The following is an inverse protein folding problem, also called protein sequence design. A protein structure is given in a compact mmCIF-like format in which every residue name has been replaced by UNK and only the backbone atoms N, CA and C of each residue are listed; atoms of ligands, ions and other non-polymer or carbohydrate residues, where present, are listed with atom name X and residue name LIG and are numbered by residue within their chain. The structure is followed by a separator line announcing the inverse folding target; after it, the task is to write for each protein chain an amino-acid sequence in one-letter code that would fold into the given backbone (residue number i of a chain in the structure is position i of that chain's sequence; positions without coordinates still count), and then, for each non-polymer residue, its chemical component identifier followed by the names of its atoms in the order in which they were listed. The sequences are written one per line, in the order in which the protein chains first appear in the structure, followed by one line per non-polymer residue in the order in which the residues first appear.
data_IF_143937160701
#
_entry.id   IF_143937160701
#
_cell.length_a   1.000
_cell.length_b   1.000
_cell.length_c   1.000
_cell.angle_alpha   90.00
_cell.angle_beta   90.00
_cell.angle_gamma   90.00
#
_symmetry.space_group_name_H-M   'P 1'
#
loop_
_entity.id
_entity.type
_entity.pdbx_description
1 polymer ?
#
# COMPACT_ATOMS: atom_id res chain seq x y z
N UNK A 1 30.25 -5.15 1.94
CA UNK A 1 28.95 -5.67 1.25
C UNK A 1 28.12 -5.03 0.44
N UNK A 2 28.55 -5.71 -0.67
CA UNK A 2 27.29 -4.95 -1.68
C UNK A 2 26.17 -5.12 -1.47
N UNK A 3 25.16 -4.35 -1.40
CA UNK A 3 24.25 -4.83 -1.22
C UNK A 3 23.25 -5.41 -2.92
N UNK A 4 23.26 -6.96 -2.84
CA UNK A 4 22.22 -7.38 -4.23
C UNK A 4 21.24 -6.34 -4.46
N UNK A 5 21.30 -5.45 -5.36
CA UNK A 5 20.20 -4.76 -6.66
C UNK A 5 19.30 -5.70 -6.69
N UNK A 6 18.25 -5.44 -5.66
CA UNK A 6 16.89 -6.33 -6.39
C UNK A 6 16.44 -6.41 -7.49
N UNK A 7 16.39 -7.01 -9.06
CA UNK A 7 16.36 -7.51 -9.93
C UNK A 7 15.31 -7.01 -10.73
N UNK A 8 14.43 -6.45 -11.62
CA UNK A 8 13.32 -6.75 -11.62
C UNK A 8 12.81 -8.16 -12.35
N UNK A 9 13.55 -9.28 -12.90
CA UNK A 9 13.01 -10.07 -12.98
C UNK A 9 12.87 -10.76 -11.67
N UNK A 10 13.77 -10.76 -10.28
CA UNK A 10 13.58 -11.09 -8.97
C UNK A 10 11.89 -10.55 -8.44
N UNK A 11 11.87 -9.36 -9.01
CA UNK A 11 10.49 -8.59 -8.19
C UNK A 11 9.26 -9.16 -9.15
N UNK A 12 9.52 -9.57 -10.12
CA UNK A 12 8.37 -9.77 -10.53
C UNK A 12 7.97 -11.74 -10.48
N UNK A 13 9.27 -12.31 -10.03
CA UNK A 13 8.68 -13.62 -9.19
C UNK A 13 8.20 -13.88 -7.80
N UNK A 14 8.69 -12.40 -7.17
CA UNK A 14 7.95 -12.49 -5.46
C UNK A 14 6.92 -11.98 -5.77
N UNK A 15 6.36 -11.35 -6.54
CA UNK A 15 4.92 -10.66 -6.58
C UNK A 15 3.93 -11.59 -7.52
N UNK A 16 4.43 -12.42 -8.54
CA UNK A 16 4.00 -13.80 -9.02
C UNK A 16 3.83 -15.16 -8.09
N UNK A 17 4.65 -15.40 -6.99
CA UNK A 17 4.60 -16.08 -5.72
C UNK A 17 3.85 -15.78 -5.05
N UNK A 18 3.50 -14.53 -4.64
CA UNK A 18 2.31 -14.09 -3.21
C UNK A 18 0.96 -13.95 -3.95
N UNK A 19 1.10 -13.95 -5.39
CA UNK A 19 -0.46 -13.68 -6.00
C UNK A 19 -0.61 -15.66 -6.36
N UNK A 20 0.17 -16.37 -5.97
CA UNK A 20 -0.41 -17.66 -6.30
C UNK A 20 0.03 -18.11 -7.53
N UNK A 21 0.47 -17.72 -8.51
CA UNK A 21 0.56 -18.07 -9.70
C UNK A 21 1.70 -18.77 -10.43
N UNK A 22 1.43 -20.02 -11.11
CA UNK A 22 2.85 -20.74 -11.90
C UNK A 22 3.16 -19.40 -12.83
N UNK A 23 4.69 -19.82 -13.38
CA UNK A 23 4.59 -19.31 -14.42
C UNK A 23 4.05 -19.32 -15.37
N UNK A 24 3.64 -20.43 -15.61
CA UNK A 24 2.20 -20.44 -17.38
C UNK A 24 1.03 -20.13 -16.87
N UNK A 25 0.49 -20.12 -15.94
CA UNK A 25 -0.54 -18.90 -15.41
C UNK A 25 -0.61 -17.75 -15.96
N UNK A 26 0.71 -17.22 -15.19
CA UNK A 26 1.33 -15.46 -15.52
C UNK A 26 1.44 -15.33 -17.26
N UNK A 27 2.28 -17.03 -17.66
CA UNK A 27 1.86 -16.42 -19.24
C UNK A 27 1.18 -16.20 -19.90
N UNK A 28 0.13 -17.11 -19.72
CA UNK A 28 -1.26 -16.82 -20.16
C UNK A 28 -1.58 -15.43 -20.26
N UNK A 29 -1.78 -15.17 -18.88
CA UNK A 29 -2.57 -13.93 -18.74
C UNK A 29 -2.19 -12.74 -19.55
N UNK A 30 -0.66 -13.12 -19.47
CA UNK A 30 0.01 -11.87 -20.17
C UNK A 30 0.37 -12.36 -21.59
N UNK A 31 -0.37 -13.03 -22.23
CA UNK A 31 0.07 -14.07 -23.59
C UNK A 31 1.19 -13.57 -24.13
N UNK A 32 2.18 -14.32 -23.12
CA UNK A 32 3.54 -14.93 -23.54
C UNK A 32 4.06 -15.92 -23.15
N UNK A 33 5.16 -16.19 -23.97
CA UNK A 33 5.50 -17.75 -24.02
C UNK A 33 6.22 -17.98 -22.35
N UNK A 34 5.82 -19.09 -22.18
CA UNK A 34 6.39 -18.99 -20.18
C UNK A 34 7.93 -19.33 -20.63
N UNK A 35 8.53 -19.42 -21.44
CA UNK A 35 10.37 -19.76 -21.75
C UNK A 35 10.50 -18.22 -21.60
N UNK A 36 9.76 -17.13 -22.20
CA UNK A 36 10.45 -16.15 -21.65
C UNK A 36 10.24 -15.39 -20.40
N UNK A 37 9.12 -15.48 -19.77
CA UNK A 37 8.80 -15.17 -18.89
C UNK A 37 9.86 -15.67 -17.92
N UNK A 38 10.18 -17.21 -18.06
CA UNK A 38 11.16 -17.17 -17.00
C UNK A 38 12.65 -17.25 -17.04
N UNK A 39 12.75 -16.51 -18.40
CA UNK A 39 14.12 -15.63 -18.66
C UNK A 39 14.09 -14.60 -18.25
N UNK A 40 13.00 -13.83 -18.02
CA UNK A 40 12.56 -12.57 -17.37
C UNK A 40 13.27 -12.57 -16.04
N UNK A 41 12.67 -13.67 -14.97
CA UNK A 41 12.48 -13.68 -13.87
C UNK A 41 14.17 -14.19 -13.45
N UNK A 42 15.19 -15.20 -14.81
CA UNK A 42 16.27 -15.39 -14.16
C UNK A 42 17.10 -14.24 -14.82
N UNK A 43 16.75 -13.31 -14.79
CA UNK A 43 17.77 -12.24 -15.34
C UNK A 43 18.52 -12.46 -16.76
N UNK A 44 18.14 -13.63 -17.38
CA UNK A 44 18.22 -14.05 -18.74
C UNK A 44 18.10 -12.92 -20.12
N UNK A 45 17.11 -12.59 -19.97
CA UNK A 45 16.57 -11.35 -20.84
C UNK A 45 16.11 -10.43 -19.60
N UNK A 46 16.90 -9.39 -20.57
CA UNK A 46 15.93 -7.66 -20.21
C UNK A 46 14.60 -7.40 -20.69
N UNK A 47 13.46 -7.26 -19.87
CA UNK A 47 12.34 -6.91 -20.58
C UNK A 47 12.15 -5.68 -20.87
N UNK A 48 11.50 -5.28 -21.99
CA UNK A 48 11.06 -4.04 -22.23
C UNK A 48 9.93 -3.10 -21.42
N UNK A 49 10.09 -2.26 -21.50
CA UNK A 49 9.54 -0.57 -20.53
C UNK A 49 7.53 -1.43 -20.92
N UNK A 50 7.33 -1.46 -21.41
CA UNK A 50 5.93 -2.25 -21.85
C UNK A 50 5.69 -3.63 -21.36
N UNK A 51 6.60 -4.58 -21.68
CA UNK A 51 6.25 -6.01 -20.87
C UNK A 51 6.50 -5.68 -19.51
N UNK A 52 7.03 -4.72 -19.11
CA UNK A 52 7.10 -4.59 -17.00
C UNK A 52 5.38 -4.00 -16.62
N UNK A 53 5.81 -3.09 -17.60
CA UNK A 53 4.25 -2.40 -16.91
C UNK A 53 3.12 -3.57 -17.17
N UNK A 54 2.76 -4.43 -18.38
CA UNK A 54 1.99 -5.49 -18.60
C UNK A 54 2.37 -6.35 -17.77
N UNK A 55 3.41 -7.04 -17.27
CA UNK A 55 3.50 -8.05 -16.46
C UNK A 55 2.58 -6.98 -14.86
N UNK A 56 3.23 -6.20 -14.51
CA UNK A 56 2.50 -5.66 -13.45
C UNK A 56 1.20 -5.41 -13.11
N UNK A 57 1.08 -5.01 -14.59
CA UNK A 57 -0.64 -5.19 -14.87
C UNK A 57 -1.73 -6.76 -14.18
N UNK A 58 -0.96 -7.74 -14.83
CA UNK A 58 -1.44 -8.85 -14.34
C UNK A 58 -1.10 -9.56 -13.31
N UNK A 59 -0.01 -9.11 -12.51
CA UNK A 59 -0.25 -9.22 -11.17
C UNK A 59 -0.51 -8.07 -10.39
N UNK A 60 -1.32 -7.61 -10.64
CA UNK A 60 -2.15 -6.72 -9.79
C UNK A 60 -1.34 -5.72 -8.58
N UNK A 61 0.00 -5.38 -9.55
CA UNK A 61 0.95 -4.29 -8.59
C UNK A 61 0.73 -3.46 -8.21
N UNK A 62 0.26 -2.57 -7.14
CA UNK A 62 -0.31 -1.87 -6.59
C UNK A 62 1.12 -0.42 -7.51
N UNK A 63 0.26 0.65 -8.37
CA UNK A 63 1.14 1.67 -8.76
C UNK A 63 2.49 1.96 -8.24
N UNK A 64 2.45 2.19 -6.91
CA UNK A 64 3.92 2.17 -6.08
C UNK A 64 4.77 1.75 -6.40
N UNK A 65 4.84 0.27 -6.57
CA UNK A 65 5.58 -0.67 -6.54
C UNK A 65 5.77 -0.90 -7.95
N UNK A 66 5.05 -0.41 -8.60
CA UNK A 66 5.33 -0.67 -10.31
C UNK A 66 6.57 0.18 -10.62
N UNK A 67 6.50 1.27 -9.56
CA UNK A 67 8.05 2.52 -9.77
C UNK A 67 9.26 1.57 -9.54
N UNK A 68 8.64 0.82 -8.56
CA UNK A 68 9.97 -0.05 -7.53
C UNK A 68 10.86 -0.79 -8.78
N UNK A 69 9.54 -1.62 -9.66
CA UNK A 69 9.79 -2.72 -10.42
C UNK A 69 10.29 -2.07 -12.36
N UNK A 70 10.06 -0.69 -11.90
CA UNK A 70 10.41 0.26 -13.65
C UNK A 70 11.90 1.02 -13.39
N UNK A 71 12.28 1.15 -11.98
CA UNK A 71 13.44 1.17 -11.59
C UNK A 71 14.47 0.45 -11.54
N UNK A 72 13.79 -0.53 -10.81
CA UNK A 72 14.86 -2.13 -10.88
C UNK A 72 14.89 -2.48 -12.52
N UNK A 73 13.88 -2.22 -13.50
CA UNK A 73 14.53 -2.33 -14.52
C UNK A 73 15.16 -1.38 -15.42
N UNK A 74 15.49 -0.46 -14.98
CA UNK A 74 16.51 0.78 -15.70
C UNK A 74 15.62 1.48 -16.15
N UNK A 75 13.93 1.69 -15.74
CA UNK A 75 13.37 2.54 -16.44
C UNK A 75 12.77 3.66 -15.47
N UNK A 76 12.35 4.57 -15.85
CA UNK A 76 12.17 6.27 -15.47
C UNK A 76 10.44 5.78 -14.18
N UNK A 77 10.13 6.12 -13.46
CA UNK A 77 9.32 6.00 -12.57
C UNK A 77 7.97 6.85 -13.37
N UNK A 78 6.85 6.06 -12.85
CA UNK A 78 5.87 6.64 -14.15
C UNK A 78 4.67 6.93 -13.45
N UNK A 79 4.20 6.62 -12.43
CA UNK A 79 3.08 6.91 -11.42
C UNK A 79 3.32 7.82 -10.32
N UNK A 80 3.11 9.05 -10.28
CA UNK A 80 3.32 10.13 -9.35
C UNK A 80 2.56 9.33 -7.83
N UNK A 81 3.12 9.30 -6.71
CA UNK A 81 2.46 9.29 -5.38
C UNK A 81 2.14 10.96 -4.67
N UNK A 82 1.34 11.17 -4.72
CA UNK A 82 0.71 12.15 -3.72
C UNK A 82 0.69 12.53 -2.31
N UNK A 83 0.99 12.88 -1.82
CA UNK A 83 0.85 12.78 -0.58
C UNK A 83 -0.69 13.65 0.12
N UNK A 84 -2.08 13.10 0.93
CA UNK A 84 -2.57 13.69 1.46
C UNK A 84 -2.88 14.76 1.74
N UNK A 85 -1.83 15.87 1.64
CA UNK A 85 -1.72 16.94 1.94
C UNK A 85 -1.52 17.82 0.60
N UNK A 86 -1.70 16.82 -0.33
CA UNK A 86 -1.78 17.37 -2.00
C UNK A 86 -2.73 18.42 -2.45
N UNK A 87 -2.98 19.33 -2.71
CA UNK A 87 -4.35 20.09 -3.28
C UNK A 87 -4.80 19.94 -3.97
N UNK A 88 -4.46 18.91 -5.17
CA UNK A 88 -4.97 17.89 -5.82
C UNK A 88 -6.23 16.95 -5.00
N UNK A 89 -5.91 17.02 -4.21
CA UNK A 89 -6.71 16.01 -3.70
C UNK A 89 -7.68 16.58 -2.49
N UNK A 90 -7.51 17.88 -2.51
CA UNK A 90 -8.34 18.58 -1.79
C UNK A 90 -10.30 18.04 -1.57
N UNK A 91 -10.53 18.27 -2.83
CA UNK A 91 -11.85 17.85 -3.08
C UNK A 91 -12.31 16.00 -2.74
N UNK A 92 -11.33 15.34 -2.28
CA UNK A 92 -11.71 14.28 -2.07
C UNK A 92 -11.62 14.66 -0.30
N UNK A 93 -10.52 14.60 -0.34
CA UNK A 93 -10.74 15.10 1.57
C UNK A 93 -12.00 15.62 2.13
N UNK A 94 -12.21 16.91 1.44
CA UNK A 94 -13.73 17.50 1.83
C UNK A 94 -14.69 16.81 1.68
N UNK A 95 -14.96 15.76 0.48
CA UNK A 95 -15.69 14.38 0.64
C UNK A 95 -15.61 13.78 1.77
N UNK A 96 -14.45 13.33 2.16
CA UNK A 96 -13.97 12.55 3.50
C UNK A 96 -14.93 13.02 4.94
N UNK A 97 -14.12 14.23 5.16
CA UNK A 97 -14.99 15.33 6.25
C UNK A 97 -16.84 15.31 6.01
N UNK A 98 -17.48 14.96 5.09
CA UNK A 98 -18.52 15.19 5.28
C UNK A 98 -19.41 13.80 5.50
N UNK A 99 -18.42 13.00 4.74
CA UNK A 99 -19.01 11.73 5.08
C UNK A 99 -18.55 11.31 6.89
N UNK A 100 -17.37 11.81 7.69
CA UNK A 100 -17.21 11.17 8.90
C UNK A 100 -18.27 12.26 9.43
N UNK A 101 -18.50 13.74 9.48
CA UNK A 101 -19.32 15.01 10.21
C UNK A 101 -21.09 13.79 10.04
N UNK A 102 -21.08 13.29 8.85
CA UNK A 102 -22.32 12.50 8.56
C UNK A 102 -22.51 11.58 9.92
N UNK A 103 -21.40 10.99 10.63
CA UNK A 103 -21.68 10.03 11.44
C UNK A 103 -22.16 9.87 13.02
N UNK A 104 -22.07 11.23 13.19
CA UNK A 104 -22.15 11.69 14.22
C UNK A 104 -23.85 11.57 14.51
N UNK A 105 -23.85 11.53 15.55
CA UNK A 105 -22.96 11.34 17.28
C UNK A 105 -22.26 10.02 17.18
N UNK A 106 -22.41 9.21 16.17
CA UNK A 106 -21.40 7.77 16.22
C UNK A 106 -19.72 8.63 15.86
N UNK A 107 -18.83 7.64 16.43
CA UNK A 107 -17.62 7.37 16.29
C UNK A 107 -17.06 7.37 14.48
N UNK A 108 -16.44 7.76 13.92
CA UNK A 108 -15.69 7.65 12.93
C UNK A 108 -14.81 8.05 12.48
N UNK A 109 -14.19 6.86 11.93
CA UNK A 109 -12.54 7.62 11.55
C UNK A 109 -11.99 7.14 9.91
N UNK A 110 -11.10 7.41 9.20
CA UNK A 110 -10.44 7.45 7.89
C UNK A 110 -8.80 7.27 7.91
N UNK A 111 -9.01 6.25 7.32
CA UNK A 111 -7.26 5.58 7.68
C UNK A 111 -6.44 5.50 6.57
N UNK A 112 -5.51 5.50 6.31
CA UNK A 112 -4.60 5.29 4.84
C UNK A 112 -4.43 3.52 5.34
N UNK A 113 -3.95 3.17 3.73
CA UNK A 113 -3.18 2.22 4.04
C UNK A 113 -2.45 0.94 4.67
N UNK A 114 -2.14 2.18 5.41
CA UNK A 114 -0.70 1.34 6.74
C UNK A 114 -1.79 1.70 7.94
N UNK A 115 -2.92 1.87 7.92
CA UNK A 115 -3.53 2.02 9.41
C UNK A 115 -3.53 3.33 10.17
N UNK A 116 -2.74 3.99 9.46
CA UNK A 116 -2.72 5.76 10.24
C UNK A 116 -3.67 6.39 9.98
N UNK A 117 -3.99 7.10 11.19
CA UNK A 117 -5.01 7.90 11.42
C UNK A 117 -5.32 8.99 10.02
N UNK A 118 -6.02 9.23 9.27
CA UNK A 118 -5.92 10.68 8.28
C UNK A 118 -7.24 11.41 8.94
N UNK A 119 -8.12 11.19 9.19
CA UNK A 119 -9.13 11.82 9.92
C UNK A 119 -10.35 11.29 10.53
N UNK A 120 -11.10 12.38 11.79
CA UNK A 120 -11.97 11.61 12.48
C UNK A 120 -13.04 12.54 12.77
N UNK A 121 -14.08 12.04 13.61
CA UNK A 121 -15.04 13.25 13.74
C UNK A 121 -14.74 13.07 14.95
N UNK A 122 -15.81 14.27 15.76
CA UNK A 122 -15.41 14.68 17.03
C UNK A 122 -15.88 13.52 18.02
N UNK A 123 -16.72 12.85 17.46
CA UNK A 123 -17.29 11.70 18.44
C UNK A 123 -16.54 10.56 18.81
N UNK A 124 -14.71 10.65 18.47
CA UNK A 124 -13.68 10.00 18.66
C UNK A 124 -13.08 10.49 19.82
N UNK A 125 -13.07 11.79 20.35
CA UNK A 125 -12.59 12.41 21.23
C UNK A 125 -12.91 11.61 22.72
N UNK A 126 -14.31 11.55 23.26
CA UNK A 126 -14.21 10.58 24.06
C UNK A 126 -13.06 9.50 24.61
N UNK A 127 -13.23 8.50 23.34
CA UNK A 127 -13.05 7.50 23.25
C UNK A 127 -10.94 7.61 23.72
N UNK A 128 -10.47 8.95 23.04
CA UNK A 128 -9.20 8.66 23.43
C UNK A 128 -8.60 9.57 24.97
N UNK A 129 -9.64 9.50 25.53
CA UNK A 129 -9.11 10.88 26.65
C UNK A 129 -8.29 9.96 27.88
N UNK A 130 -8.85 8.55 27.46
CA UNK A 130 -8.51 7.59 28.87
C UNK A 130 -6.96 6.90 28.19
N UNK A 131 -6.39 7.42 27.46
CA UNK A 131 -4.97 7.35 26.87
C UNK A 131 -4.25 6.91 27.56
N UNK A 132 -3.56 6.05 28.00
CA UNK A 132 -2.78 6.15 28.98
C UNK A 132 -1.60 6.76 28.68
N UNK A 133 -0.93 6.19 27.58
CA UNK A 133 0.43 6.50 26.92
C UNK A 133 0.26 7.19 25.55
N UNK A 134 0.47 8.71 25.79
CA UNK A 134 0.41 9.84 24.74
C UNK A 134 1.15 9.95 24.03
N UNK A 135 2.22 9.32 24.02
CA UNK A 135 3.15 8.85 22.39
C UNK A 135 2.31 8.31 21.47
N UNK A 136 1.32 7.16 21.80
CA UNK A 136 0.39 6.72 21.07
C UNK A 136 -0.78 7.50 19.97
N UNK A 137 -0.73 8.87 20.46
CA UNK A 137 -1.62 9.84 20.08
C UNK A 137 -0.95 10.87 18.85
N UNK A 138 0.55 10.55 19.20
CA UNK A 138 1.40 11.25 18.13
C UNK A 138 1.44 10.97 16.89
N UNK A 139 1.45 12.14 16.02
CA UNK A 139 1.42 11.55 14.60
C UNK A 139 2.48 11.16 14.10
N UNK A 140 2.78 10.27 13.30
CA UNK A 140 1.55 9.15 12.43
C UNK A 140 0.89 7.92 13.59
N UNK A 141 -0.55 8.29 13.95
CA UNK A 141 -1.36 7.70 14.89
C UNK A 141 -1.32 6.37 14.47
N UNK A 142 -0.88 5.21 14.35
CA UNK A 142 -1.45 3.56 13.58
C UNK A 142 -2.62 3.84 14.88
N UNK A 143 -3.63 3.28 14.03
CA UNK A 143 -5.04 3.41 14.69
C UNK A 143 -5.02 1.45 14.98
N UNK A 144 -4.51 0.49 14.62
CA UNK A 144 -4.31 -1.12 14.95
C UNK A 144 -3.25 -0.70 16.61
N UNK A 145 -2.23 -0.10 16.32
CA UNK A 145 -1.46 0.49 17.58
C UNK A 145 -2.18 0.71 18.61
N UNK A 146 -3.04 1.62 18.15
CA UNK A 146 -3.26 2.35 19.66
C UNK A 146 -4.45 1.89 19.91
N UNK A 147 -5.22 1.01 19.21
CA UNK A 147 -6.57 -0.10 19.55
C UNK A 147 -6.19 -1.29 20.61
N UNK A 148 -4.76 -2.11 20.33
CA UNK A 148 -4.58 -3.04 20.29
C UNK A 148 -3.35 -2.89 21.77
N UNK A 149 -2.47 -1.74 21.53
CA UNK A 149 -1.38 -1.42 22.40
C UNK A 149 -2.11 -1.43 24.41
N UNK A 150 -1.44 -1.98 25.18
CA UNK A 150 -1.77 -1.80 26.67
C UNK A 150 -1.98 -0.70 27.24
N UNK A 151 -1.37 0.25 26.69
CA UNK A 151 -1.37 2.11 26.90
C UNK A 151 -2.06 2.99 26.08
N UNK A 152 -3.02 1.90 25.21
CA UNK A 152 -3.85 2.22 24.79
C UNK A 152 -5.40 2.04 25.10
N UNK A 153 -6.15 1.63 23.83
CA UNK A 153 -7.47 1.71 23.88
C UNK A 153 -7.35 0.42 24.39
N UNK A 154 -6.59 -0.63 24.21
CA UNK A 154 -7.20 -2.28 24.52
C UNK A 154 -7.64 -2.46 25.89
N UNK A 155 -7.10 -1.83 26.86
CA UNK A 155 -7.94 -2.15 28.14
C UNK A 155 -9.33 -1.93 28.66
N UNK A 156 -10.02 -1.39 27.63
CA UNK A 156 -11.31 -1.01 27.54
C UNK A 156 -12.07 -1.25 26.53
N UNK A 157 -11.14 -2.59 25.61
CA UNK A 157 -12.16 -3.36 24.90
C UNK A 157 -12.75 -4.32 25.48
N UNK A 158 -14.34 -4.63 25.83
CA UNK A 158 -14.70 -5.84 26.50
C UNK A 158 -15.11 -6.62 25.44
N UNK A 159 -15.31 -7.75 25.33
CA UNK A 159 -15.09 -9.03 24.63
C UNK A 159 -17.26 -9.03 24.69
#
# INVERSE_FOLDING_TARGET
MTATQTSAGSLIREWRTRRRMSQLDLAMEAEISQRHLSFVESGRAAPSRDMVLHLAEQLSIPLRQRNQLLLAAGFAPSFSERSLTDASLAPAMAAIEIVLKGHEPFPALAVDRHWNLVSSNAAIGPFLADVAEASLLTPPVNVLRLSLHPGGVAPRIVN
#
